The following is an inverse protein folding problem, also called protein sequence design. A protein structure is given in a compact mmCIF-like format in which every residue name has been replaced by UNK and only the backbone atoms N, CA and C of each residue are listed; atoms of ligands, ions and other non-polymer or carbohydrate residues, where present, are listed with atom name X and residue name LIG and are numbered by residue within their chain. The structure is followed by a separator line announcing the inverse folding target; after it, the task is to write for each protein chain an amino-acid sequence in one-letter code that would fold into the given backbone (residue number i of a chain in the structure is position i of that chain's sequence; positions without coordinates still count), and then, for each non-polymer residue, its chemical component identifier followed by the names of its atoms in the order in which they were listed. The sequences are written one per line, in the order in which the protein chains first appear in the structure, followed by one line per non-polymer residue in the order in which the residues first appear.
data_IF_265343605159
#
_entry.id   IF_265343605159
#
_cell.length_a   1.000
_cell.length_b   1.000
_cell.length_c   1.000
_cell.angle_alpha   90.00
_cell.angle_beta   90.00
_cell.angle_gamma   90.00
#
_symmetry.space_group_name_H-M   'P 1'
#
loop_
_entity.id
_entity.type
_entity.pdbx_description
1 polymer ?
#
# COMPACT_ATOMS: atom_id res chain seq x y z
N UNK A 1 20.29 -29.33 -9.93
CA UNK A 1 19.97 -27.98 -10.66
C UNK A 1 19.93 -26.81 -8.88
N UNK A 2 20.92 -26.22 -8.46
CA UNK A 2 20.61 -25.86 -7.31
C UNK A 2 19.44 -25.04 -7.14
N UNK A 3 18.28 -24.82 -6.32
CA UNK A 3 17.20 -24.15 -6.58
C UNK A 3 18.17 -22.96 -5.79
N UNK A 4 17.65 -21.43 -6.64
CA UNK A 4 18.47 -20.64 -6.15
C UNK A 4 17.17 -19.72 -4.77
N UNK A 5 17.83 -19.97 -3.87
CA UNK A 5 16.94 -19.66 -3.02
C UNK A 5 16.93 -18.13 -3.03
N UNK A 6 15.40 -17.30 -3.24
CA UNK A 6 15.13 -16.19 -3.26
C UNK A 6 14.86 -15.59 -1.89
N UNK A 7 15.22 -14.19 -1.62
CA UNK A 7 15.02 -13.67 -0.22
C UNK A 7 13.48 -13.69 0.30
N UNK A 8 12.49 -13.93 -0.79
CA UNK A 8 10.96 -14.16 -0.66
C UNK A 8 10.73 -15.75 -0.31
N UNK A 9 11.59 -16.83 -0.92
CA UNK A 9 11.13 -18.53 -1.15
C UNK A 9 11.87 -18.73 -2.15
N UNK A 10 11.29 -20.06 -3.02
CA UNK A 10 11.28 -20.73 -3.76
C UNK A 10 10.97 -20.19 -5.33
N UNK A 11 9.41 -19.83 -5.50
CA UNK A 11 9.13 -19.45 -6.34
C UNK A 11 9.56 -18.26 -7.15
N UNK A 12 9.61 -17.64 -8.70
CA UNK A 12 10.66 -17.25 -9.46
C UNK A 12 10.44 -15.47 -9.39
N UNK A 13 8.89 -15.17 -8.86
CA UNK A 13 8.58 -13.65 -8.33
C UNK A 13 7.99 -13.74 -6.45
N UNK A 14 7.73 -13.01 -5.96
CA UNK A 14 7.36 -13.05 -5.24
C UNK A 14 5.26 -12.84 -5.14
N UNK A 15 4.93 -12.48 -6.78
CA UNK A 15 3.75 -12.49 -7.09
C UNK A 15 3.92 -14.63 -6.92
N UNK A 16 4.01 -15.02 -7.73
CA UNK A 16 4.04 -16.56 -7.52
C UNK A 16 3.78 -17.05 -5.71
N UNK A 17 4.84 -16.56 -5.28
CA UNK A 17 5.43 -17.02 -3.71
C UNK A 17 3.83 -17.15 -3.58
N UNK A 18 3.54 -15.53 -3.16
CA UNK A 18 1.84 -14.93 -2.43
C UNK A 18 0.71 -16.01 -2.85
N UNK A 19 0.83 -16.79 -3.92
CA UNK A 19 -0.63 -17.59 -4.68
C UNK A 19 -1.37 -16.52 -5.91
N UNK A 20 -0.20 -15.61 -6.12
CA UNK A 20 -0.51 -14.67 -7.91
C UNK A 20 -2.19 -13.39 -7.08
N UNK A 21 -2.64 -13.32 -8.00
CA UNK A 21 -3.44 -12.12 -8.43
C UNK A 21 -4.55 -12.29 -7.22
N UNK A 22 -5.26 -13.42 -7.11
CA UNK A 22 -6.47 -13.48 -6.46
C UNK A 22 -5.63 -13.32 -4.80
N UNK A 23 -4.86 -14.04 -4.05
CA UNK A 23 -3.93 -13.76 -2.88
C UNK A 23 -3.68 -12.28 -2.77
N UNK A 24 -3.28 -11.58 -3.51
CA UNK A 24 -3.00 -10.07 -3.62
C UNK A 24 -4.15 -9.48 -3.48
N UNK A 25 -5.65 -9.37 -4.14
CA UNK A 25 -6.22 -8.94 -3.76
C UNK A 25 -7.30 -9.04 -2.88
N UNK A 26 -7.38 -10.54 -2.33
CA UNK A 26 -7.61 -10.44 -0.89
C UNK A 26 -6.92 -9.63 0.24
N UNK A 27 -5.44 -9.58 0.24
CA UNK A 27 -5.01 -8.28 0.99
C UNK A 27 -5.39 -7.28 0.78
N UNK A 28 -5.08 -7.08 -0.65
CA UNK A 28 -6.10 -5.58 -0.45
C UNK A 28 -6.98 -5.05 0.09
N UNK A 29 -7.85 -6.07 -0.17
CA UNK A 29 -9.69 -6.21 0.63
C UNK A 29 -9.64 -5.92 1.82
N UNK A 30 -8.78 -6.70 2.73
CA UNK A 30 -8.46 -6.89 3.90
C UNK A 30 -7.73 -5.28 4.48
N UNK A 31 -6.63 -4.84 3.70
CA UNK A 31 -5.65 -3.64 4.17
C UNK A 31 -7.15 -2.62 3.73
N UNK A 32 -8.25 -2.49 3.25
CA UNK A 32 -8.83 -1.38 2.77
C UNK A 32 -10.12 -1.33 4.15
N UNK A 33 -10.29 -2.52 4.40
CA UNK A 33 -11.09 -3.14 5.48
C UNK A 33 -10.95 -2.51 6.79
N UNK A 34 -9.62 -2.57 7.00
CA UNK A 34 -8.77 -1.99 8.22
C UNK A 34 -8.46 -0.70 8.40
N UNK A 35 -8.62 0.01 7.20
CA UNK A 35 -8.35 1.62 7.24
C UNK A 35 -9.59 1.96 7.32
N UNK A 36 -10.81 1.45 7.03
CA UNK A 36 -12.21 1.91 8.00
C UNK A 36 -12.27 1.95 8.75
N UNK A 37 -11.94 0.56 9.27
CA UNK A 37 -12.83 0.31 10.84
C UNK A 37 -11.81 1.16 11.34
N UNK A 38 -10.29 1.38 11.16
CA UNK A 38 -9.19 1.54 12.37
C UNK A 38 -8.43 2.67 12.13
N UNK A 39 -8.28 3.42 10.85
CA UNK A 39 -7.91 4.53 10.62
C UNK A 39 -8.26 5.72 9.75
N UNK A 40 -8.98 6.34 10.94
CA UNK A 40 -9.57 7.62 10.90
C UNK A 40 -9.30 9.16 9.66
N UNK A 41 -7.75 8.90 10.00
CA UNK A 41 -6.63 9.89 9.49
C UNK A 41 -6.99 9.48 8.10
N UNK A 42 -6.56 8.70 7.44
CA UNK A 42 -6.03 7.76 6.29
C UNK A 42 -7.46 7.16 5.51
N UNK A 43 -8.58 7.04 6.18
CA UNK A 43 -9.81 7.18 5.41
C UNK A 43 -10.48 8.58 5.18
N UNK A 44 -10.25 9.52 6.03
CA UNK A 44 -10.70 10.90 5.64
C UNK A 44 -10.18 11.15 4.43
N UNK A 45 -8.99 10.35 3.61
CA UNK A 45 -8.08 11.10 2.64
C UNK A 45 -8.65 9.91 0.83
N UNK A 46 -9.70 8.90 1.74
CA UNK A 46 -10.27 7.67 0.64
C UNK A 46 -11.58 8.72 -0.10
N UNK A 47 -11.96 8.41 -0.93
CA UNK A 47 -13.45 8.55 -1.87
C UNK A 47 -14.67 7.58 -0.47
N UNK A 48 -15.71 8.01 -0.82
CA UNK A 48 -16.66 7.88 -0.01
C UNK A 48 -16.92 5.89 -0.23
N UNK A 49 -16.89 6.00 -1.71
CA UNK A 49 -17.02 4.55 -2.60
C UNK A 49 -15.18 4.47 -2.88
N UNK A 50 -14.34 3.51 -2.09
CA UNK A 50 -13.18 2.84 -2.39
C UNK A 50 -12.47 1.66 -3.32
N UNK A 51 -13.75 1.91 -3.62
CA UNK A 51 -13.35 0.16 -5.29
C UNK A 51 -12.51 0.75 -5.83
N UNK A 52 -12.66 1.71 -6.57
CA UNK A 52 -11.21 2.30 -7.45
C UNK A 52 -9.62 2.26 -7.13
N UNK A 53 -9.79 2.94 -5.72
CA UNK A 53 -8.76 3.11 -4.86
C UNK A 53 -7.91 1.24 -4.36
N UNK A 54 -8.98 0.45 -4.12
CA UNK A 54 -8.48 -0.89 -3.67
C UNK A 54 -8.07 -1.48 -5.54
N UNK A 55 -9.22 -1.34 -6.32
CA UNK A 55 -8.10 -1.80 -7.70
C UNK A 55 -7.01 -1.14 -8.05
N UNK A 56 -6.88 -0.15 -7.55
CA UNK A 56 -5.65 0.44 -8.08
C UNK A 56 -4.28 0.11 -7.25
N UNK A 57 -4.94 -0.36 -6.01
CA UNK A 57 -3.34 -1.02 -5.57
C UNK A 57 -3.33 -2.40 -5.55
N UNK A 58 -4.44 -3.21 -5.80
CA UNK A 58 -4.29 -4.48 -6.66
C UNK A 58 -3.37 -4.51 -7.54
N UNK A 59 -4.17 -3.66 -8.59
CA UNK A 59 -3.11 -3.84 -9.98
C UNK A 59 -1.43 -3.38 -9.93
N UNK A 60 -1.02 -2.63 -8.82
CA UNK A 60 0.22 -2.18 -8.54
C UNK A 60 0.70 -2.77 -8.19
N UNK A 61 0.08 -3.75 -6.61
CA UNK A 61 0.57 -4.61 -6.20
C UNK A 61 1.22 -6.17 -6.86
N UNK A 62 -0.01 -6.41 -8.06
CA UNK A 62 0.03 -7.32 -8.73
C UNK A 62 1.39 -7.53 -9.92
N UNK A 63 1.60 -6.17 -10.20
CA UNK A 63 2.64 -5.75 -10.81
C UNK A 63 3.80 -5.70 -10.45
N UNK A 64 4.24 -4.63 -9.18
CA UNK A 64 4.96 -4.94 -8.24
C UNK A 64 5.54 -5.92 -7.87
N UNK A 65 5.00 -6.86 -7.47
CA UNK A 65 5.65 -8.31 -6.84
C UNK A 65 6.21 -8.94 -8.02
N UNK A 66 6.31 -8.38 -9.70
CA UNK A 66 6.88 -9.37 -10.44
C UNK A 66 5.24 -10.61 -11.73
N UNK A 67 4.19 -9.33 -11.06
CA UNK A 67 3.20 -10.64 -11.73
C UNK A 67 2.81 -9.90 -13.29
N UNK A 68 1.83 -10.06 -13.37
CA UNK A 68 1.14 -9.40 -15.32
C UNK A 68 1.29 -7.94 -14.76
N UNK A 69 1.81 -6.94 -15.98
CA UNK A 69 1.64 -5.66 -16.28
C UNK A 69 -0.06 -5.28 -16.11
N UNK A 70 -0.51 -4.93 -14.78
CA UNK A 70 -2.09 -4.52 -14.27
C UNK A 70 -1.71 -2.75 -14.66
N UNK A 71 -1.13 -2.36 -13.79
CA UNK A 71 -1.10 -1.20 -13.65
C UNK A 71 -0.23 0.07 -14.47
N UNK A 72 0.80 0.18 -14.99
CA UNK A 72 1.34 0.74 -16.24
C UNK A 72 0.80 0.73 -17.16
N UNK A 73 0.53 -0.43 -17.60
CA UNK A 73 -0.28 0.00 -19.52
C UNK A 73 -2.05 0.75 -19.16
N UNK A 74 -2.26 0.95 -18.24
CA UNK A 74 -3.53 1.80 -17.28
C UNK A 74 -3.00 3.39 -17.01
N UNK A 75 -2.42 3.25 -15.90
CA UNK A 75 -1.74 4.55 -15.48
C UNK A 75 -0.96 5.30 -15.89
N UNK A 76 0.12 4.38 -16.53
CA UNK A 76 1.54 4.87 -16.69
C UNK A 76 2.61 4.81 -15.93
N UNK A 77 3.53 5.27 -15.78
CA UNK A 77 4.44 5.28 -14.92
C UNK A 77 4.08 5.50 -13.32
N UNK A 78 4.67 4.45 -12.65
CA UNK A 78 4.37 4.55 -11.24
C UNK A 78 3.95 6.04 -10.93
N UNK A 79 4.90 6.29 -10.23
CA UNK A 79 5.84 8.29 -9.74
C UNK A 79 4.92 8.45 -8.20
N UNK A 80 5.14 7.03 -7.70
CA UNK A 80 3.94 6.96 -6.97
C UNK A 80 4.13 8.32 -5.79
N UNK A 81 5.48 8.89 -5.19
CA UNK A 81 5.44 10.31 -4.43
C UNK A 81 4.96 11.62 -4.95
N UNK A 82 4.81 11.28 -6.39
CA UNK A 82 4.29 12.14 -7.16
C UNK A 82 2.50 12.38 -6.95
N UNK A 83 2.25 11.48 -7.24
CA UNK A 83 1.05 11.22 -7.02
C UNK A 83 0.11 11.36 -5.73
N UNK A 84 1.17 11.24 -4.61
CA UNK A 84 0.85 11.01 -2.89
C UNK A 84 0.80 12.76 -2.53
N UNK A 85 1.69 13.49 -3.20
CA UNK A 85 1.85 14.77 -3.14
C UNK A 85 0.19 15.66 -3.03
N UNK A 86 -0.61 15.59 -3.82
CA UNK A 86 -1.96 15.95 -2.97
C UNK A 86 -2.22 15.99 -1.63
N UNK A 87 -1.80 14.93 -1.33
CA UNK A 87 -2.31 14.34 0.37
C UNK A 87 -1.22 14.90 1.27
N UNK A 88 -1.91 15.07 2.45
CA UNK A 88 -0.75 15.55 3.46
C UNK A 88 -0.42 14.10 4.20
N UNK A 89 0.83 13.72 4.22
CA UNK A 89 1.58 12.04 4.66
C UNK A 89 2.54 12.31 5.74
N UNK A 90 2.18 12.74 7.06
CA UNK A 90 2.87 12.42 8.11
C UNK A 90 3.40 11.27 8.09
N UNK A 91 4.55 11.31 9.61
CA UNK A 91 5.51 9.53 9.44
C UNK A 91 4.29 9.11 10.12
N UNK A 92 3.24 9.29 11.22
CA UNK A 92 2.35 8.61 11.72
C UNK A 92 1.40 8.33 11.01
N UNK A 93 0.85 9.05 9.80
CA UNK A 93 -0.07 8.15 9.01
C UNK A 93 0.68 6.94 8.02
N UNK A 94 1.82 7.27 7.82
CA UNK A 94 2.79 6.14 6.82
C UNK A 94 3.02 4.71 7.94
N UNK A 95 3.16 5.01 9.53
CA UNK A 95 2.97 3.85 10.42
C UNK A 95 1.95 3.48 10.69
N UNK A 96 0.35 4.15 10.94
CA UNK A 96 -0.89 3.48 10.83
C UNK A 96 -1.27 2.98 9.62
N UNK A 97 -0.95 3.46 7.95
CA UNK A 97 -0.83 2.35 7.07
C UNK A 97 -0.07 1.15 7.19
N UNK A 98 1.21 1.15 7.24
CA UNK A 98 1.98 -0.13 7.83
C UNK A 98 1.44 -0.99 8.70
N UNK A 99 0.63 -0.43 9.66
CA UNK A 99 0.27 -1.62 10.21
C UNK A 99 -0.85 -1.94 9.83
N UNK A 100 -1.77 -1.34 9.24
CA UNK A 100 -3.12 -2.00 8.40
C UNK A 100 -2.89 -3.13 7.31
N UNK A 101 -1.40 -2.53 6.79
CA UNK A 101 -0.99 -3.86 5.59
C UNK A 101 -0.45 -5.23 6.78
N UNK A 102 0.38 -4.65 7.80
CA UNK A 102 0.73 -5.78 7.93
C UNK A 102 -0.50 -6.82 8.72
N UNK A 103 -1.34 -6.34 9.57
CA UNK A 103 -2.73 -6.74 10.26
C UNK A 103 -3.34 -7.79 9.21
N UNK A 104 -3.24 -6.96 7.54
CA UNK A 104 -3.75 -7.91 6.29
C UNK A 104 -3.11 -8.97 5.92
N UNK A 105 -1.51 -8.75 6.07
CA UNK A 105 -0.95 -10.29 5.25
C UNK A 105 -1.12 -10.82 6.58
N UNK A 106 -0.79 -10.64 7.51
CA UNK A 106 -1.47 -11.73 9.24
C UNK A 106 -2.34 -12.48 8.99
N UNK A 107 -3.67 -11.67 8.88
CA UNK A 107 -5.01 -11.99 8.54
C UNK A 107 -5.13 -13.17 7.10
N UNK A 108 -4.27 -13.30 5.87
CA UNK A 108 -3.74 -13.82 4.93
C UNK A 108 -2.78 -15.08 4.78
N UNK A 109 -2.19 -15.14 5.93
CA UNK A 109 -1.90 -16.04 6.58
C UNK A 109 -0.03 -15.85 5.97
N UNK A 110 0.24 -14.72 5.49
CA UNK A 110 1.40 -14.35 4.88
C UNK A 110 2.37 -14.18 6.07
N UNK A 111 3.40 -15.48 5.42
CA UNK A 111 4.37 -15.68 7.04
C UNK A 111 5.77 -16.24 6.38
N UNK A 112 7.16 -16.33 6.97
CA UNK A 112 8.02 -16.86 6.58
C UNK A 112 8.61 -15.73 5.87
N UNK A 113 9.93 -15.86 4.64
CA UNK A 113 10.70 -15.29 3.78
C UNK A 113 9.81 -14.21 3.24
N UNK A 114 8.64 -14.90 2.30
CA UNK A 114 7.78 -13.44 1.65
C UNK A 114 7.30 -12.50 2.72
N UNK A 115 7.27 -12.88 4.06
CA UNK A 115 6.37 -11.63 5.07
C UNK A 115 7.67 -10.72 5.25
N UNK A 116 8.75 -11.76 5.57
CA UNK A 116 9.82 -10.85 5.94
C UNK A 116 10.09 -9.95 4.59
N UNK A 117 10.16 -10.20 3.74
CA UNK A 117 10.74 -9.99 2.57
C UNK A 117 9.75 -8.46 2.43
N UNK A 118 8.53 -9.16 2.13
CA UNK A 118 7.08 -7.59 2.05
C UNK A 118 7.39 -6.74 3.27
N UNK A 119 7.80 -7.18 4.21
CA UNK A 119 7.37 -5.97 5.49
C UNK A 119 8.26 -4.87 5.00
N UNK A 120 9.89 -5.09 4.90
CA UNK A 120 11.67 -4.54 4.56
C UNK A 120 10.52 -3.35 3.40
N UNK A 121 10.02 -4.12 2.35
CA UNK A 121 10.11 -3.59 0.71
C UNK A 121 8.51 -2.66 0.68
N UNK A 122 7.59 -2.76 1.53
CA UNK A 122 6.17 -2.08 1.80
C UNK A 122 7.04 -1.13 2.89
N UNK A 123 7.75 -1.31 4.16
CA UNK A 123 7.88 0.04 4.99
C UNK A 123 8.89 0.89 4.22
N UNK A 124 9.78 0.79 3.71
CA UNK A 124 10.45 1.60 2.42
C UNK A 124 9.69 2.55 1.44
N UNK A 125 8.69 1.75 0.54
CA UNK A 125 7.48 2.23 0.25
C UNK A 125 6.88 3.60 0.62
N UNK A 126 6.23 3.07 1.56
CA UNK A 126 5.42 3.88 2.78
C UNK A 126 5.96 4.90 3.47
N UNK A 127 7.11 4.83 3.72
CA UNK A 127 8.23 6.03 4.03
C UNK A 127 8.61 6.64 3.05
N UNK A 128 8.53 6.42 1.75
CA UNK A 128 8.83 7.07 0.49
C UNK A 128 8.01 7.90 0.08
N UNK A 129 7.06 7.88 1.21
CA UNK A 129 5.65 8.84 0.24
C UNK A 129 5.65 9.86 1.32
N UNK A 130 5.72 9.73 2.46
CA UNK A 130 6.04 10.94 3.66
C UNK A 130 6.56 12.37 2.47
N UNK A 131 5.39 13.52 3.34
CA UNK A 131 5.67 14.31 2.97
C UNK A 131 4.71 15.69 3.84
N UNK A 132 4.97 15.58 5.15
CA UNK A 132 4.63 16.50 5.88
C UNK A 132 5.69 16.04 7.40
N UNK A 133 5.80 17.14 8.19
CA UNK A 133 6.27 16.16 9.51
C UNK A 133 4.93 16.14 10.46
N UNK A 134 4.70 15.52 11.64
CA UNK A 134 4.41 15.04 12.48
C UNK A 134 4.60 16.63 13.86
N UNK A 135 5.66 16.67 14.00
CA UNK A 135 5.88 18.25 14.54
C UNK A 135 5.34 19.51 13.94
N UNK A 136 5.07 19.65 12.80
CA UNK A 136 4.29 20.87 12.04
C UNK A 136 3.02 21.28 12.55
N UNK A 137 2.83 22.44 13.21
CA UNK A 137 1.50 22.55 13.69
C UNK A 137 0.61 22.65 13.06
N UNK A 138 0.80 23.33 11.75
CA UNK A 138 0.12 23.28 10.44
C UNK A 138 -0.17 22.08 9.91
N UNK A 139 0.16 21.15 10.06
CA UNK A 139 -0.38 19.57 9.26
C UNK A 139 -1.69 18.83 9.65
N UNK A 140 -2.24 19.22 10.72
CA UNK A 140 -3.60 19.39 10.33
C UNK A 140 -4.61 20.13 9.87
N UNK A 141 -4.09 21.67 9.63
CA UNK A 141 -4.83 22.66 8.97
C UNK A 141 -4.75 22.15 7.55
N UNK A 142 -3.43 21.62 7.06
CA UNK A 142 -3.49 21.60 5.55
C UNK A 142 -4.14 20.70 5.21
N UNK A 143 -4.12 19.48 6.21
CA UNK A 143 -4.98 18.21 6.28
C UNK A 143 -6.87 18.04 5.38
N UNK A 144 -7.09 18.82 6.48
CA UNK A 144 -8.19 19.40 6.52
C UNK A 144 -8.65 20.12 5.10
N UNK A 145 -7.73 20.95 4.54
CA UNK A 145 -8.06 22.34 3.47
C UNK A 145 -8.01 20.95 2.09
N UNK A 146 -7.30 19.72 2.64
CA UNK A 146 -7.27 19.01 1.23
C UNK A 146 -8.20 18.11 1.29
N UNK A 147 -8.86 17.54 1.83
CA UNK A 147 -9.83 16.65 2.37
C UNK A 147 -11.20 17.79 1.70
N UNK A 148 -11.31 18.89 2.35
CA UNK A 148 -12.32 19.54 1.83
C UNK A 148 -12.39 20.37 0.57
N UNK A 149 -10.86 20.19 -0.13
CA UNK A 149 -11.07 20.76 -1.50
C UNK A 149 -11.17 19.89 -2.50
N UNK A 150 -11.80 18.24 -2.30
CA UNK A 150 -12.44 17.08 -2.98
C UNK A 150 -11.04 16.87 -3.65
N UNK A 151 -9.98 16.89 -2.49
CA UNK A 151 -8.99 15.97 -3.08
C UNK A 151 -8.56 14.46 -2.07
N UNK A 152 -9.15 13.78 -2.71
CA UNK A 152 -9.20 11.90 -2.44
C UNK A 152 -8.78 11.21 -3.36
N UNK A 153 -8.35 10.03 -2.53
CA UNK A 153 -6.84 8.68 -3.59
C UNK A 153 -8.13 7.95 -4.64
#
# INVERSE_FOLDING_TARGET
MTEVAHPWGNAATPYEELGGEVAIRAIVEDFYDRIDADAPVLRAMLPRDDSTSRRKLGDYLVEWTGGPALYTPVRGHPRMRMRHMPFVIAESDAQKWLECMGEALDANDVAGDIRTFLDQRIEQLALHMVNASDDDPTTAQRRTLTIEGGNRA
#
